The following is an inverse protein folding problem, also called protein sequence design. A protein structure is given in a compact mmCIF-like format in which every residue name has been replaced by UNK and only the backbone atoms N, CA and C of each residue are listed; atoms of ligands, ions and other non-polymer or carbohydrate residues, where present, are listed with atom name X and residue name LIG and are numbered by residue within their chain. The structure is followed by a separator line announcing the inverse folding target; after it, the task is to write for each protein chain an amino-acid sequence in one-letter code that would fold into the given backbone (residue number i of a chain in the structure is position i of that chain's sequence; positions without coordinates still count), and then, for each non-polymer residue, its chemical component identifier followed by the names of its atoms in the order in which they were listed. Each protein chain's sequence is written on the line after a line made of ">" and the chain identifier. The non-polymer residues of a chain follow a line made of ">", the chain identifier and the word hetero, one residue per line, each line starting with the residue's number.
data_IF_989108818554
#
_entry.id   IF_989108818554
#
_cell.length_a   1.000
_cell.length_b   1.000
_cell.length_c   1.000
_cell.angle_alpha   90.00
_cell.angle_beta   90.00
_cell.angle_gamma   90.00
#
_symmetry.space_group_name_H-M   'P 1'
#
loop_
_entity.id
_entity.type
_entity.pdbx_description
1 polymer ?
#
# COMPACT_ATOMS: atom_id res chain seq x y z
N UNK A 1 6.86 4.00 26.17
CA UNK A 1 7.73 3.69 24.81
C UNK A 1 6.53 4.12 23.54
N UNK A 2 7.22 4.74 22.32
CA UNK A 2 6.08 4.89 21.61
C UNK A 2 5.64 3.32 20.52
N UNK A 3 4.47 3.32 20.49
CA UNK A 3 4.46 1.56 19.84
C UNK A 3 4.30 2.54 18.58
N UNK A 4 5.17 1.51 17.57
CA UNK A 4 5.62 1.87 16.53
C UNK A 4 4.47 0.96 15.60
N UNK A 5 3.70 1.63 15.02
CA UNK A 5 2.42 0.82 13.98
C UNK A 5 2.73 1.06 12.74
N UNK A 6 3.08 0.09 12.01
CA UNK A 6 3.85 0.17 10.70
C UNK A 6 2.51 -0.38 9.93
N UNK A 7 2.04 -0.10 8.74
CA UNK A 7 1.58 -0.58 7.63
C UNK A 7 1.85 -0.57 6.57
N UNK A 8 2.29 -1.43 5.52
CA UNK A 8 2.91 -2.17 4.72
C UNK A 8 1.56 -2.07 4.06
N UNK A 9 1.67 -1.52 2.67
CA UNK A 9 0.87 -1.56 1.32
C UNK A 9 1.57 -1.66 0.03
N UNK A 10 0.77 -2.06 -1.13
CA UNK A 10 1.73 -2.02 -2.67
C UNK A 10 0.36 -1.32 -3.34
N UNK A 11 1.40 -0.07 -3.92
CA UNK A 11 0.37 0.26 -5.20
C UNK A 11 1.00 -0.18 -6.18
N UNK A 12 0.81 -0.37 -7.63
CA UNK A 12 0.79 -0.65 -8.77
C UNK A 12 0.59 0.79 -9.79
N UNK A 13 1.70 1.05 -9.99
CA UNK A 13 1.61 2.05 -11.41
C UNK A 13 1.03 1.30 -12.35
N UNK A 14 0.10 2.13 -13.18
CA UNK A 14 -0.61 2.08 -13.90
C UNK A 14 -0.39 3.15 -15.24
N UNK A 15 0.27 2.66 -16.22
CA UNK A 15 0.22 3.90 -17.12
C UNK A 15 -1.08 3.78 -18.21
N UNK A 16 -1.85 4.52 -17.75
CA UNK A 16 -3.14 4.91 -19.52
C UNK A 16 -2.44 5.07 -20.60
N UNK A 17 -2.31 4.29 -21.83
CA UNK A 17 -1.47 4.82 -22.86
C UNK A 17 -3.21 4.82 -23.79
N UNK A 18 -2.68 6.26 -24.46
CA UNK A 18 -3.94 6.11 -25.77
C UNK A 18 -3.43 5.76 -27.37
N UNK A 19 -4.07 5.02 -27.68
CA UNK A 19 -3.51 5.05 -29.32
C UNK A 19 -4.05 6.39 -30.35
N UNK A 20 -3.39 7.32 -30.51
CA UNK A 20 -3.68 8.30 -31.33
C UNK A 20 -3.42 8.05 -32.95
N UNK A 21 -4.35 7.72 -33.74
CA UNK A 21 -4.04 7.57 -35.23
C UNK A 21 -3.99 9.06 -35.49
N UNK A 22 -2.75 9.16 -36.40
CA UNK A 22 -2.21 10.42 -37.09
C UNK A 22 -3.22 10.51 -38.47
N UNK A 23 -4.01 11.13 -38.61
CA UNK A 23 -4.54 11.90 -39.64
C UNK A 23 -3.86 11.91 -41.12
N UNK A 24 -3.65 10.66 -41.73
CA UNK A 24 -3.33 10.43 -42.71
C UNK A 24 -2.32 10.14 -43.36
N UNK A 25 -1.80 9.01 -42.56
CA UNK A 25 -0.84 7.39 -43.22
C UNK A 25 -0.94 6.38 -42.57
N UNK A 26 -1.28 5.29 -42.87
CA UNK A 26 -1.54 3.68 -41.96
C UNK A 26 -0.46 3.75 -40.93
N UNK A 27 1.01 4.24 -41.07
CA UNK A 27 2.58 3.82 -40.83
C UNK A 27 3.19 4.85 -39.53
N UNK A 28 2.24 5.89 -38.96
CA UNK A 28 2.70 6.31 -37.96
C UNK A 28 1.88 6.33 -36.41
N UNK A 29 1.10 5.63 -35.91
CA UNK A 29 0.70 5.26 -35.03
C UNK A 29 1.59 5.38 -33.83
N UNK A 30 1.90 6.36 -33.00
CA UNK A 30 2.31 6.77 -31.66
C UNK A 30 1.86 6.47 -30.59
N UNK A 31 2.28 5.61 -29.73
CA UNK A 31 1.82 5.34 -28.42
C UNK A 31 2.05 6.30 -27.66
N UNK A 32 1.13 7.06 -27.11
CA UNK A 32 1.37 8.25 -25.80
C UNK A 32 0.78 8.25 -25.17
N UNK A 33 1.68 8.00 -23.55
CA UNK A 33 1.06 7.85 -22.32
C UNK A 33 0.44 9.15 -21.83
N UNK A 34 -0.77 9.03 -21.20
CA UNK A 34 -1.95 10.13 -21.20
C UNK A 34 -1.84 10.24 -19.60
N UNK A 35 -2.12 9.21 -18.95
CA UNK A 35 -2.21 9.47 -17.50
C UNK A 35 -1.35 8.16 -16.87
N UNK A 36 -0.87 8.69 -15.61
CA UNK A 36 -0.72 7.45 -14.72
C UNK A 36 -1.54 7.62 -13.71
N UNK A 37 -1.88 6.05 -13.46
CA UNK A 37 -2.84 5.99 -12.17
C UNK A 37 -2.15 5.35 -11.25
N UNK A 38 -2.38 5.51 -10.06
CA UNK A 38 -1.94 4.11 -8.74
C UNK A 38 -3.18 4.02 -8.41
N UNK A 39 -2.48 2.56 -8.59
CA UNK A 39 -4.12 1.22 -8.14
C UNK A 39 -3.19 1.09 -6.84
N UNK A 40 -4.41 0.61 -6.09
CA UNK A 40 -4.04 -0.05 -4.68
C UNK A 40 -5.29 -1.09 -4.41
N UNK A 41 -5.03 -2.61 -4.25
CA UNK A 41 -6.10 -3.49 -3.66
C UNK A 41 -6.91 -2.96 -2.88
N UNK A 42 -7.98 -3.55 -2.95
CA UNK A 42 -9.28 -2.86 -1.96
C UNK A 42 -9.21 -3.27 -0.57
N UNK A 43 -7.73 -4.56 -0.99
CA UNK A 43 -7.51 -5.31 0.96
C UNK A 43 -6.63 -4.02 1.67
N UNK A 44 -6.24 -3.34 0.63
CA UNK A 44 -5.17 -2.50 1.32
C UNK A 44 -5.56 -1.51 1.98
N UNK A 45 -6.80 -0.52 0.57
CA UNK A 45 -7.33 0.73 0.93
C UNK A 45 -8.49 0.19 2.13
N UNK A 46 -9.05 -0.73 2.25
CA UNK A 46 -9.74 -1.30 3.43
C UNK A 46 -8.62 -1.54 4.82
N UNK A 47 -7.53 -1.37 5.04
CA UNK A 47 -6.48 -1.70 6.08
C UNK A 47 -6.47 -0.53 6.66
N UNK A 48 -6.03 0.51 5.21
CA UNK A 48 -5.77 1.90 5.68
C UNK A 48 -7.14 2.59 6.79
N UNK A 49 -8.08 2.49 5.81
CA UNK A 49 -9.56 2.57 6.42
C UNK A 49 -9.66 2.08 8.11
N UNK A 50 -9.27 1.00 8.16
CA UNK A 50 -9.65 0.43 9.39
C UNK A 50 -8.80 1.06 10.56
N UNK A 51 -7.53 1.78 10.35
CA UNK A 51 -6.34 1.78 11.38
C UNK A 51 -6.88 3.48 11.32
N UNK A 52 -7.24 4.22 10.65
CA UNK A 52 -7.62 5.54 10.64
C UNK A 52 -8.68 5.92 11.07
N UNK A 53 -10.27 4.55 11.07
CA UNK A 53 -11.17 4.78 12.25
C UNK A 53 -11.10 4.48 13.61
N UNK A 54 -9.46 3.76 14.00
CA UNK A 54 -9.59 3.64 15.34
C UNK A 54 -8.68 5.01 16.02
N UNK A 55 -8.03 5.99 15.33
CA UNK A 55 -7.72 6.80 15.56
C UNK A 55 -6.08 6.36 16.10
N UNK A 56 -5.68 5.52 15.87
CA UNK A 56 -4.34 5.15 15.91
C UNK A 56 -3.15 5.86 15.42
N UNK A 57 -2.10 6.49 15.79
CA UNK A 57 -0.73 7.02 14.72
C UNK A 57 -0.40 5.44 14.79
N UNK A 58 -0.17 5.65 13.10
CA UNK A 58 0.72 4.78 12.15
C UNK A 58 1.32 5.41 10.99
N UNK A 59 2.79 4.75 10.91
CA UNK A 59 3.43 5.02 9.53
C UNK A 59 2.69 4.10 8.21
N UNK A 60 2.10 4.63 7.69
CA UNK A 60 2.14 4.27 6.39
C UNK A 60 3.20 3.95 5.05
N UNK A 61 3.61 2.55 4.50
CA UNK A 61 4.71 2.32 4.17
C UNK A 61 3.97 2.18 2.73
N UNK A 62 4.74 2.72 1.20
CA UNK A 62 3.70 2.32 0.01
C UNK A 62 5.26 1.40 -0.58
N UNK A 63 5.41 0.15 -0.94
CA UNK A 63 6.27 -0.57 -1.35
C UNK A 63 6.30 -0.53 -2.93
N UNK A 64 5.26 0.68 -3.39
CA UNK A 64 5.06 0.28 -4.81
C UNK A 64 6.04 2.09 -4.77
N UNK A 65 6.25 2.66 -3.74
CA UNK A 65 6.81 3.92 -4.31
C UNK A 65 8.25 4.45 -3.93
N UNK A 66 8.80 3.20 -2.50
CA UNK A 66 9.76 3.23 -1.72
C UNK A 66 10.99 2.41 -2.96
N UNK A 67 11.88 3.19 -2.35
CA UNK A 67 13.37 2.68 -3.08
C UNK A 67 13.39 0.94 -3.23
N UNK A 68 14.03 0.88 -4.57
CA UNK A 68 14.39 -0.57 -4.70
C UNK A 68 15.19 -1.34 -3.08
N UNK A 69 16.07 -0.31 -1.80
CA UNK A 69 16.79 -0.76 -1.15
C UNK A 69 15.70 -1.01 -0.01
N UNK A 70 14.75 -0.35 0.19
CA UNK A 70 13.66 -0.24 0.96
C UNK A 70 12.66 -1.88 1.02
N UNK A 71 12.01 -1.56 -0.22
CA UNK A 71 11.70 -2.72 -0.57
C UNK A 71 12.48 -4.07 -0.32
N UNK A 72 14.02 -4.56 -0.65
CA UNK A 72 14.90 -5.70 -0.38
C UNK A 72 14.68 -5.35 1.43
N UNK A 73 14.82 -4.39 2.02
CA UNK A 73 14.91 -4.21 3.29
C UNK A 73 13.33 -5.20 3.94
N UNK A 74 12.25 -4.91 3.62
CA UNK A 74 10.56 -5.50 3.91
C UNK A 74 10.76 -6.43 3.65
N UNK A 75 11.28 -7.11 2.41
CA UNK A 75 11.40 -8.43 1.88
C UNK A 75 12.48 -9.19 3.19
N UNK A 76 13.28 -8.91 3.67
CA UNK A 76 14.47 -9.70 4.38
C UNK A 76 13.48 -9.68 5.79
N UNK A 77 12.87 -8.39 6.48
CA UNK A 77 12.36 -8.36 7.49
C UNK A 77 10.99 -9.31 7.50
N UNK A 78 10.27 -9.89 6.61
CA UNK A 78 9.78 -10.86 6.33
C UNK A 78 8.12 -10.51 5.70
N UNK A 79 8.51 -8.98 5.21
CA UNK A 79 6.87 -8.49 4.27
C UNK A 79 6.94 -9.37 3.30
N UNK A 80 6.13 -10.50 2.91
CA UNK A 80 6.34 -10.86 1.85
C UNK A 80 4.64 -10.75 0.86
N UNK A 81 3.48 -10.22 1.70
CA UNK A 81 2.27 -9.97 1.67
C UNK A 81 2.28 -8.48 1.61
N UNK A 82 0.84 -7.94 1.03
CA UNK A 82 -0.04 -6.80 1.48
C UNK A 82 -1.12 -7.24 1.25
N UNK A 83 -1.79 -6.63 2.45
CA UNK A 83 -1.67 -5.45 3.34
C UNK A 83 -0.88 -6.21 4.43
N UNK A 84 -0.08 -5.74 5.49
CA UNK A 84 0.98 -6.48 6.40
C UNK A 84 1.33 -5.15 7.12
N UNK A 85 0.09 -5.28 8.20
CA UNK A 85 0.91 -4.68 9.80
C UNK A 85 1.87 -4.78 10.78
N UNK A 86 2.54 -4.03 11.17
CA UNK A 86 3.56 -4.26 12.15
C UNK A 86 3.03 -3.49 13.16
N UNK A 87 3.41 -4.09 14.59
CA UNK A 87 2.53 -3.61 15.78
C UNK A 87 3.19 -4.02 17.12
N UNK A 88 3.97 -3.98 17.49
CA UNK A 88 4.87 -4.29 18.87
C UNK A 88 5.56 -5.21 18.54
N UNK A 89 6.12 -5.00 17.24
CA UNK A 89 7.10 -5.99 16.47
C UNK A 89 6.50 -7.08 16.37
N UNK A 90 5.36 -7.40 16.55
CA UNK A 90 4.78 -8.31 15.90
C UNK A 90 4.09 -8.41 14.51
N UNK A 91 3.87 -9.24 13.24
CA UNK A 91 3.55 -9.06 12.28
C UNK A 91 2.40 -9.52 11.87
N UNK A 92 1.02 -8.89 11.18
CA UNK A 92 0.05 -9.32 11.11
C UNK A 92 -0.21 -8.94 9.42
N UNK A 93 -0.66 -10.07 9.21
CA UNK A 93 -0.79 -10.46 7.43
C UNK A 93 -2.01 -10.61 7.00
N UNK A 94 -2.75 -9.69 6.04
CA UNK A 94 -3.25 -9.48 5.61
C UNK A 94 -4.94 -8.77 6.35
N UNK A 95 -6.14 -8.18 5.29
CA UNK A 95 -6.97 -7.37 6.12
C UNK A 95 -7.93 -7.76 7.74
N UNK A 96 -8.05 -9.26 7.62
CA UNK A 96 -8.68 -9.58 8.81
C UNK A 96 -7.84 -9.64 9.98
N UNK A 97 -6.24 -10.15 10.05
CA UNK A 97 -5.65 -10.08 11.31
C UNK A 97 -5.63 -8.54 11.73
N UNK A 98 -5.77 -7.56 10.50
CA UNK A 98 -5.28 -6.32 10.75
C UNK A 98 -6.37 -5.53 11.76
N UNK A 99 -7.46 -6.09 10.74
CA UNK A 99 -8.70 -5.72 11.85
C UNK A 99 -8.87 -6.03 13.33
N UNK A 100 -8.84 -7.19 13.78
CA UNK A 100 -8.49 -7.85 14.60
C UNK A 100 -7.86 -7.05 15.72
N UNK A 101 -6.25 -6.78 15.32
CA UNK A 101 -5.67 -6.36 15.70
C UNK A 101 -5.63 -4.70 16.35
N UNK A 102 -6.20 -4.05 15.34
CA UNK A 102 -6.80 -2.01 14.93
C UNK A 102 -8.02 -2.32 16.00
N UNK A 103 -8.50 -3.18 16.25
CA UNK A 103 -9.63 -3.29 17.06
C UNK A 103 -9.44 -3.44 18.85
N UNK A 104 -8.19 -4.57 18.86
CA UNK A 104 -8.05 -4.66 20.54
C UNK A 104 -6.92 -3.90 20.94
N UNK A 105 -6.15 -3.18 19.99
CA UNK A 105 -5.02 -2.39 20.50
C UNK A 105 -6.24 -0.54 20.42
N UNK A 106 -7.39 -0.26 19.66
CA UNK A 106 -8.02 0.46 20.02
C UNK A 106 -8.82 0.47 21.60
N UNK A 107 -9.04 -0.82 22.03
CA UNK A 107 -9.76 -1.39 23.22
C UNK A 107 -8.58 -0.81 24.70
N UNK A 108 -7.43 -1.12 24.35
CA UNK A 108 -6.13 -1.11 25.35
C UNK A 108 -6.38 0.74 25.96
N UNK A 109 -6.57 0.76 27.48
CA UNK A 109 -6.61 1.52 28.05
C UNK A 109 -5.02 2.10 28.11
N UNK A 110 -4.81 3.11 26.98
CA UNK A 110 -3.50 4.07 26.96
C UNK A 110 -3.14 4.74 28.70
N UNK A 111 -2.48 4.12 29.32
CA UNK A 111 -1.96 4.54 31.08
C UNK A 111 -1.03 5.78 30.32
#
# INVERSE_FOLDING_TARGET
>A
MTESLVLFIRSEKVEITEWTLPGGAACQGAIRAVNTERLMSEEDKKAIETLEKTGLRFTLIDLGLVGTAERVKARLDGIKLTPTLVYNGQKYEGLRQIITVAKDAANVPRK
#
